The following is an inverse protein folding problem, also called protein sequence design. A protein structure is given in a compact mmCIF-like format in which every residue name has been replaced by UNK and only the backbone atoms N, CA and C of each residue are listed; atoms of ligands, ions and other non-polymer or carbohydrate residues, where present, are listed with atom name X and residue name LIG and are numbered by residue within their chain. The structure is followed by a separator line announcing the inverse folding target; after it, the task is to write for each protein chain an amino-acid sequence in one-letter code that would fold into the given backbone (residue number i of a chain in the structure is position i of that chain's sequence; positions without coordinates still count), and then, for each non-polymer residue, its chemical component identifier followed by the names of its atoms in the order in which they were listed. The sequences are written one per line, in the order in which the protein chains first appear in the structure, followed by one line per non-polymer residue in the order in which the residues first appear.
data_IF_293981918725
#
_entry.id   IF_293981918725
#
_cell.length_a   1.000
_cell.length_b   1.000
_cell.length_c   1.000
_cell.angle_alpha   90.00
_cell.angle_beta   90.00
_cell.angle_gamma   90.00
#
_symmetry.space_group_name_H-M   'P 1'
#
loop_
_entity.id
_entity.type
_entity.pdbx_description
1 polymer ?
#
# COMPACT_ATOMS: atom_id res chain seq x y z
N UNK A 1 25.78 -52.39 46.25
CA UNK A 1 24.41 -52.01 45.56
C UNK A 1 23.54 -50.61 45.55
N UNK A 2 23.75 -50.32 44.69
CA UNK A 2 23.18 -48.70 44.38
C UNK A 2 21.45 -48.21 44.32
N UNK A 3 21.34 -47.45 45.32
CA UNK A 3 19.86 -47.05 46.20
C UNK A 3 19.53 -46.47 45.07
N UNK A 4 18.17 -47.59 44.35
CA UNK A 4 17.40 -47.04 43.04
C UNK A 4 16.43 -45.54 43.41
N UNK A 5 16.50 -45.48 44.87
CA UNK A 5 15.74 -43.74 45.02
C UNK A 5 16.15 -42.91 45.18
N UNK A 6 17.86 -42.64 45.04
CA UNK A 6 18.83 -41.34 44.84
C UNK A 6 18.47 -41.42 43.33
N UNK A 7 18.71 -41.98 42.40
CA UNK A 7 18.92 -41.92 41.26
C UNK A 7 17.68 -41.45 40.64
N UNK A 8 16.06 -41.72 40.94
CA UNK A 8 14.89 -41.16 40.71
C UNK A 8 14.58 -39.80 41.08
N UNK A 9 15.21 -39.12 42.16
CA UNK A 9 15.29 -38.34 42.34
C UNK A 9 16.09 -36.79 41.65
N UNK A 10 16.89 -37.46 41.62
CA UNK A 10 18.42 -36.53 40.70
C UNK A 10 17.83 -36.62 39.22
N UNK A 11 17.34 -37.12 38.13
CA UNK A 11 16.41 -37.17 37.36
C UNK A 11 15.33 -36.46 36.94
N UNK A 12 14.76 -36.42 37.96
CA UNK A 12 13.47 -35.29 38.11
C UNK A 12 14.27 -33.59 38.08
N UNK A 13 14.97 -33.73 39.25
CA UNK A 13 15.48 -32.47 39.45
C UNK A 13 16.23 -31.90 37.62
N UNK A 14 17.34 -33.10 37.12
CA UNK A 14 17.96 -32.68 36.00
C UNK A 14 16.73 -32.29 34.52
N UNK A 15 15.60 -32.88 34.88
CA UNK A 15 14.70 -32.79 33.79
C UNK A 15 13.75 -31.44 33.75
N UNK A 16 13.44 -30.97 35.00
CA UNK A 16 12.81 -29.45 35.52
C UNK A 16 13.60 -28.74 35.33
N UNK A 17 15.18 -28.93 35.06
CA UNK A 17 16.31 -27.86 34.69
C UNK A 17 16.09 -27.67 32.94
N UNK A 18 16.50 -28.57 32.83
CA UNK A 18 15.86 -28.90 31.07
C UNK A 18 14.32 -28.21 30.79
N UNK A 19 13.56 -28.49 31.23
CA UNK A 19 12.47 -28.14 30.65
C UNK A 19 12.54 -26.39 30.67
N UNK A 20 12.90 -26.14 31.66
CA UNK A 20 13.04 -24.28 32.10
C UNK A 20 13.58 -23.78 31.12
N UNK A 21 15.11 -24.17 31.13
CA UNK A 21 16.36 -23.88 29.71
C UNK A 21 15.16 -23.83 28.39
N UNK A 22 14.79 -24.94 28.02
CA UNK A 22 13.83 -24.97 26.65
C UNK A 22 12.60 -23.85 26.32
N UNK A 23 11.64 -23.76 27.82
CA UNK A 23 10.92 -22.52 27.89
C UNK A 23 11.56 -21.31 28.13
N UNK A 24 12.73 -21.13 28.40
CA UNK A 24 13.55 -19.40 28.62
C UNK A 24 13.65 -19.34 26.94
N UNK A 25 14.61 -20.73 26.24
CA UNK A 25 14.96 -20.33 24.78
C UNK A 25 13.53 -19.96 23.75
N UNK A 26 12.28 -20.66 24.12
CA UNK A 26 11.44 -20.77 23.18
C UNK A 26 10.85 -19.12 23.67
N UNK A 27 10.60 -18.42 24.87
CA UNK A 27 10.29 -17.51 24.99
C UNK A 27 11.33 -16.10 24.48
N UNK A 28 12.60 -16.45 24.46
CA UNK A 28 13.37 -15.10 23.73
C UNK A 28 13.32 -15.66 22.72
N UNK A 29 13.26 -16.79 21.63
CA UNK A 29 12.74 -16.50 20.16
C UNK A 29 11.36 -15.80 19.53
N UNK A 30 10.16 -15.74 20.85
CA UNK A 30 8.98 -15.41 20.39
C UNK A 30 9.25 -14.43 20.83
N UNK A 31 9.71 -13.51 21.89
CA UNK A 31 9.84 -12.05 21.76
C UNK A 31 10.91 -11.48 20.84
N UNK A 32 11.70 -11.87 19.93
CA UNK A 32 13.08 -11.64 19.25
C UNK A 32 11.98 -11.79 17.56
N UNK A 33 11.35 -12.62 17.26
CA UNK A 33 10.85 -13.22 16.25
C UNK A 33 9.21 -11.91 16.38
N UNK A 34 8.90 -11.58 17.43
CA UNK A 34 7.54 -10.26 17.79
C UNK A 34 7.69 -8.85 17.50
N UNK A 35 9.78 -8.85 17.98
CA UNK A 35 10.22 -7.70 17.93
C UNK A 35 10.47 -7.29 16.45
N UNK A 36 10.76 -8.43 15.65
CA UNK A 36 11.51 -8.12 14.52
C UNK A 36 10.26 -7.88 13.68
N UNK A 37 8.98 -8.14 13.75
CA UNK A 37 7.72 -8.21 13.45
C UNK A 37 6.93 -7.00 13.33
N UNK A 38 6.74 -6.83 14.81
CA UNK A 38 6.88 -4.97 14.73
C UNK A 38 7.77 -4.41 14.19
N UNK A 39 9.03 -4.68 14.06
CA UNK A 39 9.37 -3.33 13.16
C UNK A 39 9.36 -3.49 11.98
N UNK A 40 9.46 -4.57 11.13
CA UNK A 40 8.84 -4.52 10.00
C UNK A 40 7.76 -4.20 9.91
N UNK A 41 6.80 -4.31 10.36
CA UNK A 41 5.34 -4.08 10.52
C UNK A 41 5.33 -2.16 10.27
N UNK A 42 6.02 -1.95 11.09
CA UNK A 42 5.74 -0.46 11.46
C UNK A 42 6.72 0.41 10.63
N UNK A 43 8.22 -0.53 9.80
CA UNK A 43 8.86 0.08 8.85
C UNK A 43 7.87 0.14 7.44
N UNK A 44 6.95 -1.32 7.33
CA UNK A 44 6.11 -1.22 6.23
C UNK A 44 4.81 0.20 6.20
N UNK A 45 5.10 0.27 7.44
CA UNK A 45 3.51 1.58 7.58
C UNK A 45 4.44 2.37 7.59
N UNK A 46 6.05 3.11 7.46
CA UNK A 46 6.45 4.01 7.53
C UNK A 46 7.13 4.71 5.82
N UNK A 47 6.96 2.86 4.88
CA UNK A 47 7.38 3.31 3.41
C UNK A 47 6.35 3.93 2.58
N UNK A 48 5.39 3.83 2.39
CA UNK A 48 4.47 4.46 1.75
C UNK A 48 4.83 6.30 2.04
N UNK A 49 4.97 6.45 2.92
CA UNK A 49 4.53 8.19 3.59
C UNK A 49 5.91 8.39 2.87
N UNK A 50 7.03 8.09 2.58
CA UNK A 50 8.44 8.80 1.98
C UNK A 50 8.45 9.09 0.34
N UNK A 51 7.15 8.36 -0.20
CA UNK A 51 6.85 8.34 -1.91
C UNK A 51 6.11 9.96 -2.15
N UNK A 52 5.24 10.42 -0.80
CA UNK A 52 4.51 11.03 -1.27
C UNK A 52 5.22 12.35 -1.79
N UNK A 53 4.79 12.54 -3.00
CA UNK A 53 5.90 14.08 -3.84
C UNK A 53 5.69 15.39 -2.93
N UNK A 54 6.30 15.77 -2.40
CA UNK A 54 6.47 17.59 -2.29
C UNK A 54 6.24 17.88 -3.27
N UNK A 55 5.13 19.09 -4.21
CA UNK A 55 4.93 19.88 -4.43
C UNK A 55 6.34 20.81 -5.10
N UNK A 56 6.96 20.34 -6.34
CA UNK A 56 8.13 20.56 -6.45
C UNK A 56 7.96 22.39 -7.60
N UNK A 57 6.63 22.52 -7.47
CA UNK A 57 6.08 23.90 -8.32
C UNK A 57 4.67 24.22 -8.10
N UNK A 58 4.94 24.76 -6.45
CA UNK A 58 3.58 25.43 -6.49
C UNK A 58 3.73 26.33 -6.99
N UNK A 59 4.42 27.18 -7.81
CA UNK A 59 4.86 28.81 -7.88
C UNK A 59 3.84 28.51 -9.43
N UNK A 60 3.95 28.13 -10.23
CA UNK A 60 3.12 27.93 -11.62
C UNK A 60 1.39 27.78 -10.88
N UNK A 61 0.99 27.43 -9.97
CA UNK A 61 -0.61 26.84 -10.00
C UNK A 61 -1.04 28.92 -9.05
N UNK A 62 -2.37 28.56 -9.70
CA UNK A 62 -3.05 29.50 -8.75
C UNK A 62 -3.26 29.23 -7.36
N UNK A 63 -3.05 30.66 -6.73
CA UNK A 63 -2.95 30.65 -5.21
C UNK A 63 -4.41 29.78 -4.65
N UNK A 64 -5.70 29.77 -4.97
CA UNK A 64 -6.80 28.90 -4.69
C UNK A 64 -6.45 27.43 -4.74
N UNK A 65 -5.96 26.68 -5.79
CA UNK A 65 -5.32 25.20 -6.06
C UNK A 65 -4.26 25.03 -5.71
N UNK A 66 -3.21 25.72 -4.94
CA UNK A 66 -2.06 25.79 -4.13
C UNK A 66 -2.72 25.85 -2.67
N UNK A 67 -3.18 26.37 -2.06
CA UNK A 67 -3.80 25.61 -0.68
C UNK A 67 -4.55 24.89 -0.48
N UNK A 68 -5.48 24.17 -1.89
CA UNK A 68 -6.35 23.04 -2.14
C UNK A 68 -5.62 22.29 -1.76
N UNK A 69 -4.34 22.07 -2.15
CA UNK A 69 -2.82 21.06 -2.46
C UNK A 69 -2.54 20.50 -1.41
N UNK A 70 -2.35 22.03 -1.01
CA UNK A 70 -1.51 21.99 0.32
C UNK A 70 -2.66 21.00 1.85
N UNK A 71 -3.52 21.02 1.91
CA UNK A 71 -4.65 20.56 2.25
C UNK A 71 -4.94 19.48 2.69
N UNK A 72 -5.07 18.88 0.84
CA UNK A 72 -4.81 17.19 0.79
C UNK A 72 -3.87 16.65 1.33
N UNK A 73 -2.64 17.33 1.18
CA UNK A 73 -1.30 16.79 1.49
C UNK A 73 -1.65 16.42 3.30
N UNK A 74 -2.05 17.77 3.72
CA UNK A 74 -2.08 17.58 5.02
C UNK A 74 -2.91 15.76 6.06
N UNK A 75 -4.15 15.96 4.75
CA UNK A 75 -5.37 15.57 5.15
C UNK A 75 -4.47 13.64 4.85
N UNK A 76 -4.04 13.68 3.84
CA UNK A 76 -3.02 12.63 3.75
C UNK A 76 -1.57 12.34 4.73
N UNK A 77 -1.22 13.48 5.00
CA UNK A 77 -0.55 13.34 5.97
C UNK A 77 -1.05 12.41 7.04
N UNK A 78 -1.92 12.86 7.75
CA UNK A 78 -2.69 12.62 8.99
C UNK A 78 -3.08 11.37 8.47
N UNK A 79 -3.73 10.56 7.69
CA UNK A 79 -4.37 9.42 6.82
C UNK A 79 -3.75 8.70 5.64
N UNK A 80 -2.19 8.25 6.34
CA UNK A 80 -1.44 7.67 4.96
C UNK A 80 -1.69 6.94 4.34
N UNK A 81 -3.10 6.04 4.49
CA UNK A 81 -3.85 4.24 4.24
C UNK A 81 -4.76 4.70 3.70
N UNK A 82 -5.50 6.03 3.75
CA UNK A 82 -6.70 6.49 2.81
C UNK A 82 -6.60 6.23 1.82
N UNK A 83 -6.90 5.33 0.54
CA UNK A 83 -6.87 5.61 -0.74
C UNK A 83 -7.63 6.39 -1.07
N UNK A 84 -8.69 7.01 -0.68
CA UNK A 84 -9.95 7.87 -1.32
C UNK A 84 -8.99 9.32 -0.99
N UNK A 85 -8.21 9.46 0.20
CA UNK A 85 -7.46 10.99 0.65
C UNK A 85 -6.40 10.80 -0.74
N UNK A 86 -5.48 9.74 -0.42
CA UNK A 86 -4.16 9.48 -1.66
C UNK A 86 -5.10 9.96 -3.36
N UNK A 87 -6.10 9.23 -3.74
CA UNK A 87 -6.84 9.23 -4.74
C UNK A 87 -6.85 10.92 -5.13
N UNK A 88 -8.11 11.34 -4.48
CA UNK A 88 -8.40 12.89 -4.25
C UNK A 88 -7.21 13.80 -4.60
N UNK A 89 -5.93 13.52 -3.84
CA UNK A 89 -5.30 14.65 -4.18
C UNK A 89 -4.33 14.24 -5.37
N UNK A 90 -3.71 12.47 -6.07
CA UNK A 90 -3.97 12.69 -7.37
C UNK A 90 -4.91 12.88 -8.44
N UNK A 91 -6.21 13.08 -8.13
CA UNK A 91 -7.18 13.49 -9.31
C UNK A 91 -6.51 14.96 -9.39
N UNK A 92 -6.47 15.31 -8.35
CA UNK A 92 -6.35 17.65 -7.97
C UNK A 92 -4.59 17.55 -8.83
N UNK A 93 -4.26 17.04 -8.72
CA UNK A 93 -3.06 16.83 -9.49
C UNK A 93 -3.12 16.62 -10.85
N UNK A 94 -3.93 15.79 -11.16
CA UNK A 94 -3.86 15.64 -12.73
C UNK A 94 -4.67 16.56 -13.31
N UNK A 95 -5.59 17.15 -12.77
CA UNK A 95 -6.57 18.51 -12.99
C UNK A 95 -5.35 19.46 -13.43
N UNK A 96 -4.78 19.82 -12.64
CA UNK A 96 -3.68 20.71 -12.60
C UNK A 96 -2.35 20.25 -13.16
N UNK A 97 -2.38 19.48 -14.59
CA UNK A 97 -1.59 19.04 -15.60
C UNK A 97 -0.35 18.66 -14.43
N UNK A 98 0.01 18.43 -13.40
CA UNK A 98 0.58 17.92 -12.57
C UNK A 98 1.37 16.31 -12.63
N UNK A 99 1.33 15.91 -13.96
CA UNK A 99 1.23 14.47 -14.09
C UNK A 99 2.37 13.85 -13.05
N UNK A 100 3.54 14.38 -13.44
CA UNK A 100 4.31 13.76 -12.25
C UNK A 100 3.86 13.10 -10.40
N UNK A 101 3.03 14.14 -10.33
CA UNK A 101 2.78 13.67 -8.77
C UNK A 101 1.28 13.00 -8.67
N UNK A 102 0.28 13.15 -10.37
CA UNK A 102 -0.51 12.40 -10.15
C UNK A 102 -0.32 10.92 -9.68
N UNK A 103 0.85 10.55 -10.87
CA UNK A 103 1.46 9.02 -11.51
C UNK A 103 1.63 8.58 -9.87
N UNK A 104 2.35 9.36 -9.43
CA UNK A 104 2.87 8.79 -7.80
C UNK A 104 1.53 8.15 -7.08
N UNK A 105 0.22 9.23 -6.96
CA UNK A 105 -0.45 9.24 -6.10
C UNK A 105 -1.30 7.65 -6.54
N UNK A 106 -1.40 7.75 -7.72
CA UNK A 106 -2.22 6.46 -8.54
C UNK A 106 -1.81 5.34 -7.91
N UNK A 107 -0.48 4.98 -8.11
CA UNK A 107 0.51 4.00 -8.34
C UNK A 107 0.88 3.76 -6.78
N UNK A 108 0.72 4.81 -5.68
CA UNK A 108 0.47 4.46 -4.13
C UNK A 108 -1.06 3.86 -3.85
N UNK A 109 -2.15 4.63 -4.67
CA UNK A 109 -3.48 4.07 -4.24
C UNK A 109 -3.56 2.51 -5.16
N UNK A 110 -3.17 2.00 -6.05
CA UNK A 110 -2.94 0.72 -6.40
C UNK A 110 -2.06 0.21 -5.40
N UNK A 111 -1.20 0.58 -4.98
CA UNK A 111 -0.75 -0.62 -3.93
C UNK A 111 -1.07 -0.89 -2.61
N UNK A 112 -2.04 0.43 -2.32
CA UNK A 112 -2.62 0.05 -1.02
C UNK A 112 -4.47 -0.34 -1.49
N UNK A 113 -4.62 -0.44 -2.31
CA UNK A 113 -6.29 -1.20 -2.73
C UNK A 113 -6.08 -1.83 -4.03
N UNK A 114 -5.60 -3.04 -4.08
CA UNK A 114 -5.46 -3.70 -5.86
C UNK A 114 -6.58 -3.73 -6.62
N UNK A 115 -7.72 -4.49 -5.92
CA UNK A 115 -9.01 -4.63 -6.06
C UNK A 115 -9.54 -3.60 -6.75
N UNK A 116 -9.50 -2.27 -6.38
CA UNK A 116 -10.03 -0.79 -6.73
C UNK A 116 -9.37 -0.37 -8.52
N UNK A 117 -10.70 -0.91 -9.01
CA UNK A 117 -10.44 -0.39 -10.92
C UNK A 117 -10.38 1.21 -10.75
N UNK A 118 -10.32 2.39 -10.11
CA UNK A 118 -10.51 3.60 -10.52
C UNK A 118 -9.03 3.95 -10.46
N UNK A 119 -8.49 3.34 -9.98
CA UNK A 119 -6.81 4.08 -9.70
C UNK A 119 -5.70 3.59 -11.09
N UNK A 120 -6.00 2.60 -11.46
CA UNK A 120 -5.58 2.00 -12.80
C UNK A 120 -5.96 2.63 -14.05
N UNK A 121 -7.52 2.71 -13.68
CA UNK A 121 -7.75 3.35 -14.44
C UNK A 121 -7.30 4.92 -14.83
N UNK A 122 -7.48 5.68 -13.52
CA UNK A 122 -7.04 7.00 -13.97
C UNK A 122 -5.50 7.04 -14.18
N UNK A 123 -4.68 6.33 -13.88
CA UNK A 123 -3.47 5.89 -14.52
C UNK A 123 -3.12 5.55 -15.88
N UNK A 124 -3.89 4.77 -16.38
CA UNK A 124 -3.74 4.43 -18.31
C UNK A 124 -4.40 6.39 -18.72
N UNK A 125 -5.56 7.09 -18.08
CA UNK A 125 -5.87 7.96 -18.78
C UNK A 125 -4.00 9.11 -18.81
N UNK A 126 -3.53 8.98 -17.29
CA UNK A 126 -2.49 9.93 -17.87
C UNK A 126 -1.37 9.38 -18.87
N UNK A 127 -0.97 8.06 -18.50
CA UNK A 127 -0.19 7.75 -19.65
C UNK A 127 -0.40 7.93 -21.01
N UNK A 128 -1.65 7.56 -21.50
CA UNK A 128 -2.44 8.08 -22.75
C UNK A 128 -2.25 9.53 -23.00
N UNK A 129 -2.33 10.18 -22.31
CA UNK A 129 -1.95 11.40 -22.48
C UNK A 129 -0.79 11.90 -22.92
N UNK A 130 0.39 11.16 -21.58
CA UNK A 130 1.57 11.46 -22.21
C UNK A 130 2.45 10.51 -23.08
N UNK A 131 1.38 9.92 -24.17
CA UNK A 131 1.68 9.21 -25.52
C UNK A 131 2.29 7.70 -25.34
N UNK A 132 1.87 7.27 -24.11
CA UNK A 132 2.56 5.71 -23.56
C UNK A 132 0.76 5.06 -23.80
N UNK A 133 1.06 4.44 -24.91
CA UNK A 133 -0.55 3.76 -25.34
C UNK A 133 -0.24 2.10 -24.97
N UNK A 134 1.22 1.87 -25.21
CA UNK A 134 0.92 0.62 -24.79
C UNK A 134 0.90 0.06 -23.54
N UNK A 135 1.33 1.21 -22.53
CA UNK A 135 1.30 0.75 -20.79
C UNK A 135 -0.25 1.44 -20.86
N UNK A 136 -0.64 2.11 -21.44
CA UNK A 136 -2.44 2.37 -21.19
C UNK A 136 -3.24 1.24 -21.19
N UNK A 137 -3.31 0.75 -22.59
CA UNK A 137 -3.61 -0.63 -22.89
C UNK A 137 -3.79 -1.68 -21.48
N UNK A 138 -2.24 -2.09 -21.92
CA UNK A 138 -1.98 -3.11 -20.26
C UNK A 138 -3.04 -2.43 -18.88
N UNK A 139 -3.19 -1.41 -18.70
CA UNK A 139 -3.73 -0.84 -17.77
C UNK A 139 -4.99 -0.75 -17.56
N UNK A 140 -5.45 -0.66 -19.12
CA UNK A 140 -7.42 -0.56 -19.20
C UNK A 140 -7.34 -2.20 -19.29
N UNK A 141 -6.65 -2.96 -19.79
CA UNK A 141 -7.54 -4.55 -19.40
C UNK A 141 -6.88 -5.01 -18.35
N UNK A 142 -6.29 -4.24 -17.54
CA UNK A 142 -6.24 -4.95 -15.71
C UNK A 142 -7.75 -3.98 -14.88
N UNK A 143 -7.93 -3.04 -15.64
CA UNK A 143 -9.27 -2.69 -14.97
C UNK A 143 -10.42 -3.30 -15.79
N UNK A 144 -10.92 -3.97 -17.06
CA UNK A 144 -11.39 -4.59 -17.55
C UNK A 144 -11.77 -6.10 -16.54
N UNK A 145 -10.61 -6.32 -16.41
CA UNK A 145 -10.81 -7.67 -15.28
C UNK A 145 -10.77 -7.63 -13.91
N UNK A 146 -10.23 -6.19 -13.45
CA UNK A 146 -11.25 -5.85 -11.72
C UNK A 146 -12.48 -5.50 -11.77
N UNK A 147 -13.19 -5.11 -13.03
CA UNK A 147 -14.52 -4.64 -13.15
C UNK A 147 -15.08 -4.83 -14.53
N UNK A 148 -15.54 -6.18 -14.98
CA UNK A 148 -16.04 -6.45 -16.16
C UNK A 148 -17.04 -5.27 -16.86
N UNK A 149 -18.15 -4.82 -15.70
CA UNK A 149 -18.83 -3.75 -15.77
C UNK A 149 -18.98 -2.39 -16.82
N UNK A 150 -17.29 -2.15 -16.11
CA UNK A 150 -16.58 -1.19 -16.57
C UNK A 150 -16.87 -1.00 -17.99
N UNK A 151 -16.41 -2.12 -18.42
CA UNK A 151 -16.22 -2.08 -19.88
C UNK A 151 -17.37 -2.35 -20.95
N UNK A 152 -18.46 -2.72 -20.43
CA UNK A 152 -19.80 -2.79 -21.09
C UNK A 152 -20.43 -0.96 -20.89
N UNK A 153 -20.46 -0.71 -19.95
CA UNK A 153 -20.86 1.04 -19.85
C UNK A 153 -20.16 1.81 -21.11
N UNK A 154 -18.66 1.52 -21.18
CA UNK A 154 -18.09 2.35 -21.90
C UNK A 154 -18.19 2.16 -23.17
N UNK A 155 -18.07 0.68 -23.87
CA UNK A 155 -18.02 0.22 -25.24
C UNK A 155 -19.76 0.69 -25.55
N UNK A 156 -20.42 0.93 -25.08
CA UNK A 156 -21.71 1.13 -25.06
C UNK A 156 -22.29 2.63 -25.67
N UNK A 157 -21.02 3.39 -24.92
CA UNK A 157 -21.31 4.70 -25.19
C UNK A 157 -20.44 4.98 -26.20
N UNK A 158 -19.50 4.63 -26.77
CA UNK A 158 -18.86 5.45 -28.11
C UNK A 158 -19.25 4.38 -29.23
N UNK A 159 -20.29 3.60 -29.07
CA UNK A 159 -20.83 2.61 -30.57
C UNK A 159 -22.31 3.48 -30.51
N UNK A 160 -22.56 4.62 -31.55
CA UNK A 160 -23.62 4.85 -31.84
C UNK A 160 -24.77 3.81 -32.41
N UNK A 161 -26.00 4.03 -32.27
CA UNK A 161 -26.67 2.67 -32.68
C UNK A 161 -26.86 2.92 -34.12
N UNK A 162 -26.53 1.86 -34.85
CA UNK A 162 -26.18 1.56 -36.04
C UNK A 162 -27.74 1.51 -36.22
N UNK A 163 -28.36 2.91 -37.19
CA UNK A 163 -29.80 2.69 -38.16
C UNK A 163 -29.20 1.87 -39.30
#
# INVERSE_FOLDING_TARGET
MRNPVLSRSLETSRKWRYLHRIIVVAIGTLLVTGGIWLCVQRIRQRTPLKKLPVPLNLTRLQPAVRDQILQLDAEVRASPRSVDKIGILGITYHANQSFDQALICYQLAIGLSPNDYRWPYYLAIIKEELGQEDQAIKLLNHVTQLNPGYAHGKLTSEIPPSR
#
